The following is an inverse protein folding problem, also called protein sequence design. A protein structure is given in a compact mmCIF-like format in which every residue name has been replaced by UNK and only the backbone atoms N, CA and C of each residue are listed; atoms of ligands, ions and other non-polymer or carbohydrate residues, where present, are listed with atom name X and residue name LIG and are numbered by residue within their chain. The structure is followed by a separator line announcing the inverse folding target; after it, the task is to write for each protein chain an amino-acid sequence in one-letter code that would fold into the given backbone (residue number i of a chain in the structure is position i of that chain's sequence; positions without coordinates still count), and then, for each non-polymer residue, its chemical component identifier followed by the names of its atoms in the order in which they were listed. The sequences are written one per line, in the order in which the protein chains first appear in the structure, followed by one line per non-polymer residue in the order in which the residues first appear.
data_IF_028349451725
#
_entry.id   IF_028349451725
#
_cell.length_a   1.000
_cell.length_b   1.000
_cell.length_c   1.000
_cell.angle_alpha   90.00
_cell.angle_beta   90.00
_cell.angle_gamma   90.00
#
_symmetry.space_group_name_H-M   'P 1'
#
loop_
_entity.id
_entity.type
_entity.pdbx_description
1 polymer ?
#
# COMPACT_ATOMS: atom_id res chain seq x y z
N UNK A 1 21.89 15.24 18.01
CA UNK A 1 20.55 14.60 17.65
C UNK A 1 20.39 13.29 18.04
N UNK A 2 19.20 12.86 18.54
CA UNK A 2 18.71 11.63 19.06
C UNK A 2 18.62 10.80 17.49
N UNK A 3 19.85 9.52 17.65
CA UNK A 3 19.37 8.78 16.34
C UNK A 3 18.03 8.29 16.45
N UNK A 4 17.52 7.90 17.25
CA UNK A 4 16.32 6.82 18.17
C UNK A 4 15.01 8.04 18.16
N UNK A 5 15.29 9.09 17.95
CA UNK A 5 14.11 10.57 18.16
C UNK A 5 14.48 11.38 17.13
N UNK A 6 14.20 11.44 15.52
CA UNK A 6 15.21 12.90 14.51
C UNK A 6 14.27 13.81 14.95
N UNK A 7 13.14 13.60 14.74
CA UNK A 7 11.87 14.94 14.96
C UNK A 7 11.80 15.25 16.13
N UNK A 8 12.01 15.00 17.31
CA UNK A 8 12.16 15.04 18.41
C UNK A 8 11.11 14.29 19.46
N UNK A 9 10.80 14.67 20.64
CA UNK A 9 9.69 13.73 21.43
C UNK A 9 8.19 13.95 21.29
N UNK A 10 7.90 14.70 20.22
CA UNK A 10 6.44 15.03 20.10
C UNK A 10 5.81 13.78 18.30
N UNK A 11 4.93 12.70 19.40
CA UNK A 11 4.91 11.74 18.37
C UNK A 11 3.90 12.08 16.93
N UNK A 12 3.39 13.12 17.13
CA UNK A 12 2.96 14.11 16.04
C UNK A 12 3.63 14.18 15.13
N UNK A 13 4.77 14.97 15.13
CA UNK A 13 5.98 14.85 14.32
C UNK A 13 6.14 13.95 13.15
N UNK A 14 6.21 12.75 13.28
CA UNK A 14 6.34 11.18 13.64
C UNK A 14 4.90 10.94 12.52
N UNK A 15 3.89 10.75 12.80
CA UNK A 15 2.58 10.85 12.14
C UNK A 15 2.21 11.70 10.95
N UNK A 16 2.87 12.81 11.08
CA UNK A 16 3.08 13.97 9.83
C UNK A 16 3.82 13.62 8.76
N UNK A 17 4.94 13.49 9.29
CA UNK A 17 5.73 12.75 7.95
C UNK A 17 5.43 11.00 7.51
N UNK A 18 4.61 10.38 8.22
CA UNK A 18 3.88 9.04 7.75
C UNK A 18 2.61 9.47 6.94
N UNK A 19 2.21 10.53 7.36
CA UNK A 19 0.99 11.33 6.07
C UNK A 19 1.80 12.32 5.12
N UNK A 20 2.35 12.43 5.18
CA UNK A 20 3.25 13.06 4.13
C UNK A 20 3.77 11.87 2.97
N UNK A 21 4.59 11.12 3.39
CA UNK A 21 4.86 9.49 2.39
C UNK A 21 3.27 9.21 2.10
N UNK A 22 2.44 8.58 2.74
CA UNK A 22 1.17 8.36 2.69
C UNK A 22 1.04 8.83 1.28
N UNK A 23 0.47 10.27 1.43
CA UNK A 23 0.12 11.15 0.24
C UNK A 23 0.65 11.05 -1.09
N UNK A 24 1.88 10.44 -1.59
CA UNK A 24 2.35 10.52 -2.38
C UNK A 24 2.16 9.20 -2.84
N UNK A 25 1.40 7.72 -2.26
CA UNK A 25 0.90 7.10 -2.70
C UNK A 25 -0.65 6.91 -3.04
N UNK A 26 -1.44 7.69 -1.79
CA UNK A 26 -2.60 8.03 -1.81
C UNK A 26 -3.25 9.54 -1.80
N UNK A 27 -3.19 10.00 -2.80
CA UNK A 27 -3.33 11.72 -3.08
C UNK A 27 -4.64 11.98 -2.66
N UNK A 28 -5.55 11.27 -2.09
CA UNK A 28 -7.01 11.01 -1.72
C UNK A 28 -7.02 11.14 -0.16
N UNK A 29 -5.97 10.67 0.50
CA UNK A 29 -5.67 10.30 2.05
C UNK A 29 -6.14 11.94 2.60
N UNK A 30 -6.69 11.85 4.05
CA UNK A 30 -6.97 12.29 4.72
C UNK A 30 -6.72 12.03 6.23
N UNK A 31 -6.12 12.74 7.42
CA UNK A 31 -6.10 12.75 8.16
C UNK A 31 -7.35 11.77 9.48
N UNK A 32 -8.29 12.62 8.65
CA UNK A 32 -9.54 11.28 9.16
C UNK A 32 -9.96 10.68 9.28
N UNK A 33 -9.44 10.17 8.00
CA UNK A 33 -9.56 8.07 7.34
C UNK A 33 -8.47 7.30 8.44
N UNK A 34 -7.99 8.21 9.58
CA UNK A 34 -6.94 7.45 10.02
C UNK A 34 -7.97 6.29 10.86
N UNK A 35 -7.35 4.88 11.28
CA UNK A 35 -8.29 4.23 12.20
C UNK A 35 -8.59 5.02 13.95
N UNK A 36 -9.35 5.06 14.08
CA UNK A 36 -9.92 5.89 15.52
C UNK A 36 -9.63 5.03 16.80
N UNK A 37 -9.35 3.77 16.68
CA UNK A 37 -9.14 2.98 17.62
C UNK A 37 -7.76 2.94 17.80
N UNK A 38 -7.05 3.67 17.42
CA UNK A 38 -5.30 3.86 17.49
C UNK A 38 -4.96 4.75 18.06
N UNK A 39 -4.36 4.96 19.08
CA UNK A 39 -3.64 6.22 19.50
C UNK A 39 -2.20 6.09 19.77
N UNK A 40 -1.41 7.02 19.82
CA UNK A 40 0.38 7.01 19.74
C UNK A 40 0.94 7.80 20.79
N UNK A 41 2.27 7.46 21.21
CA UNK A 41 2.52 8.25 22.11
C UNK A 41 4.04 8.03 22.20
N UNK A 42 4.68 8.86 22.41
CA UNK A 42 6.53 8.93 23.23
C UNK A 42 6.48 9.01 24.88
N UNK A 43 6.79 7.93 25.01
CA UNK A 43 6.40 7.50 26.77
C UNK A 43 8.07 7.65 27.03
N UNK A 44 8.29 8.31 28.66
CA UNK A 44 9.66 7.18 28.98
C UNK A 44 8.82 5.81 30.31
N UNK A 45 9.76 5.17 29.22
CA UNK A 45 9.74 3.28 29.92
C UNK A 45 11.03 3.13 30.44
N UNK A 46 11.02 2.57 31.74
CA UNK A 46 12.22 2.37 32.75
C UNK A 46 13.62 3.10 31.81
N UNK A 47 13.01 4.45 31.99
CA UNK A 47 13.88 5.96 32.45
C UNK A 47 14.42 6.15 30.65
N UNK A 48 14.30 5.33 29.50
CA UNK A 48 14.37 5.66 28.60
C UNK A 48 13.09 6.20 27.49
N UNK A 49 12.82 7.34 26.49
CA UNK A 49 11.72 7.30 25.54
C UNK A 49 11.65 6.14 24.52
N UNK A 50 10.39 5.86 24.94
CA UNK A 50 10.05 5.00 23.75
C UNK A 50 8.62 4.94 23.13
N UNK A 51 7.89 4.79 21.78
CA UNK A 51 7.28 4.92 20.60
C UNK A 51 6.21 3.76 21.78
N UNK A 52 5.23 4.46 21.93
CA UNK A 52 4.04 3.45 22.54
C UNK A 52 2.78 3.43 21.78
N UNK A 53 2.49 2.55 21.83
CA UNK A 53 0.75 2.24 21.00
C UNK A 53 -0.05 2.01 21.88
N UNK A 54 -1.62 2.89 21.64
CA UNK A 54 -2.63 2.29 22.31
C UNK A 54 -3.51 1.56 21.05
N UNK A 55 -4.44 0.68 21.47
CA UNK A 55 -5.49 -0.18 20.65
C UNK A 55 -6.47 -0.22 21.50
N UNK A 56 -7.66 0.28 20.91
CA UNK A 56 -8.97 0.21 21.72
C UNK A 56 -9.67 -1.11 21.11
N UNK A 57 -10.21 -1.53 21.79
CA UNK A 57 -11.21 -2.59 21.55
C UNK A 57 -12.59 -2.76 21.69
N UNK A 58 -13.27 -3.32 20.75
CA UNK A 58 -15.10 -2.64 20.89
C UNK A 58 -15.58 -2.76 22.34
N UNK A 59 -15.11 -3.54 23.12
CA UNK A 59 -15.54 -3.97 24.74
C UNK A 59 -15.26 -2.25 25.78
N UNK A 60 -14.36 -2.01 25.38
CA UNK A 60 -13.68 -0.29 25.31
C UNK A 60 -12.44 -0.76 26.09
N UNK A 61 -11.60 -2.23 26.39
CA UNK A 61 -10.58 -2.53 26.43
C UNK A 61 -9.23 -1.79 25.93
N UNK A 62 -8.34 -1.19 26.85
CA UNK A 62 -7.42 -0.38 25.59
C UNK A 62 -6.15 -1.59 26.33
N UNK A 63 -5.48 -2.00 25.12
CA UNK A 63 -4.29 -2.35 24.99
C UNK A 63 -3.51 -1.99 24.65
N UNK A 64 -1.84 -1.68 25.50
CA UNK A 64 -0.95 -0.89 25.21
C UNK A 64 0.54 -1.56 25.01
N UNK A 65 0.74 -1.23 24.34
CA UNK A 65 2.43 -2.15 23.26
C UNK A 65 3.00 -0.98 22.94
N UNK A 66 4.59 -1.59 23.70
CA UNK A 66 6.00 -0.73 23.53
C UNK A 66 6.25 -0.69 22.09
N UNK A 67 7.02 -0.26 21.80
CA UNK A 67 7.36 -0.57 20.45
C UNK A 67 8.68 0.11 20.56
N UNK A 68 9.52 -1.56 20.26
CA UNK A 68 11.14 -1.15 20.42
C UNK A 68 11.54 -0.64 18.55
N UNK A 69 11.24 0.78 18.43
CA UNK A 69 12.26 0.83 17.39
C UNK A 69 12.42 2.69 17.32
N UNK A 70 13.23 2.78 15.82
CA UNK A 70 13.49 4.61 15.30
C UNK A 70 12.32 4.99 15.58
N UNK A 71 12.61 5.97 14.62
CA UNK A 71 11.77 7.15 14.13
C UNK A 71 11.36 6.63 12.85
N UNK A 72 11.95 5.98 12.10
CA UNK A 72 11.58 5.51 10.52
C UNK A 72 11.08 4.30 10.71
N UNK A 73 11.33 3.51 11.76
CA UNK A 73 10.67 2.29 12.03
C UNK A 73 9.39 2.49 12.35
N UNK A 74 8.96 2.82 13.04
CA UNK A 74 7.84 4.07 13.75
C UNK A 74 6.71 4.26 12.64
N UNK A 75 7.48 5.12 11.62
CA UNK A 75 6.41 5.92 10.38
C UNK A 75 5.90 4.64 10.06
N UNK A 76 7.21 3.96 9.06
CA UNK A 76 6.56 2.49 8.53
C UNK A 76 5.60 1.55 9.55
N UNK A 77 5.36 1.82 10.57
CA UNK A 77 4.55 0.67 11.28
C UNK A 77 3.35 1.58 11.37
N UNK A 78 3.34 2.82 11.62
CA UNK A 78 2.52 4.00 11.18
C UNK A 78 1.52 3.79 9.82
N UNK A 79 2.51 3.57 8.79
CA UNK A 79 1.70 3.53 7.41
C UNK A 79 1.01 2.03 7.30
N UNK A 80 2.03 1.08 7.69
CA UNK A 80 1.26 0.02 7.49
C UNK A 80 -0.07 -0.44 8.74
N UNK A 81 -0.30 0.21 10.04
CA UNK A 81 -1.33 -0.02 10.41
C UNK A 81 -2.72 1.18 10.01
N UNK A 82 -2.10 1.79 8.82
CA UNK A 82 -3.46 2.54 8.26
C UNK A 82 -3.61 2.60 7.05
N UNK A 83 -2.80 1.50 6.14
CA UNK A 83 -3.13 1.81 4.74
C UNK A 83 -4.22 1.28 4.17
N UNK A 84 -4.62 0.03 4.65
CA UNK A 84 -5.88 -0.68 4.14
C UNK A 84 -6.97 0.17 4.21
N UNK A 85 -7.28 0.83 5.28
CA UNK A 85 -8.38 1.65 6.00
C UNK A 85 -9.01 2.54 4.50
N UNK A 86 -7.06 3.71 4.48
CA UNK A 86 -7.29 4.86 3.16
C UNK A 86 -8.11 4.20 2.40
N UNK A 87 -7.07 3.05 1.39
CA UNK A 87 -7.49 2.00 0.35
C UNK A 87 -9.30 1.59 0.71
N UNK A 88 -9.57 1.12 1.39
CA UNK A 88 -11.05 0.97 1.60
C UNK A 88 -12.17 2.26 1.63
N UNK A 89 -11.52 3.20 2.22
CA UNK A 89 -12.03 4.69 1.63
C UNK A 89 -12.62 5.04 0.36
N UNK A 90 -11.75 4.41 -0.60
CA UNK A 90 -11.60 4.53 -1.89
C UNK A 90 -12.34 3.56 -2.91
N UNK A 91 -13.27 3.90 -3.40
CA UNK A 91 -13.73 1.76 -3.84
C UNK A 91 -13.36 2.24 -5.29
N UNK A 92 -13.25 0.87 -6.15
CA UNK A 92 -13.32 0.93 -7.45
C UNK A 92 -14.61 0.96 -7.89
N UNK A 93 -14.39 1.99 -9.34
CA UNK A 93 -15.00 2.35 -9.85
C UNK A 93 -15.30 1.96 -11.21
N UNK A 94 -14.35 1.08 -12.17
CA UNK A 94 -14.27 0.62 -13.35
C UNK A 94 -12.68 -0.18 -12.87
N UNK A 95 -13.19 -1.02 -13.67
CA UNK A 95 -11.80 -1.98 -14.08
C UNK A 95 -11.37 -2.37 -15.36
N UNK A 96 -10.08 -3.39 -15.71
CA UNK A 96 -9.41 -3.15 -17.08
C UNK A 96 -9.40 -4.58 -16.48
N UNK A 97 -9.39 -5.57 -17.53
CA UNK A 97 -8.92 -7.00 -17.41
C UNK A 97 -8.44 -7.14 -18.81
N UNK A 98 -7.06 -7.19 -18.36
CA UNK A 98 -5.84 -7.92 -19.18
C UNK A 98 -5.25 -9.22 -19.01
N UNK A 99 -5.69 -9.77 -20.36
CA UNK A 99 -5.70 -11.18 -20.63
C UNK A 99 -4.37 -11.92 -21.12
N UNK A 100 -3.97 -12.57 -19.59
CA UNK A 100 -2.36 -12.96 -19.57
C UNK A 100 -2.54 -14.25 -20.06
N UNK A 101 -1.44 -14.04 -20.92
CA UNK A 101 -1.34 -16.17 -21.00
C UNK A 101 0.17 -16.87 -20.75
N UNK A 102 0.21 -16.02 -19.98
CA UNK A 102 1.43 -16.22 -18.71
C UNK A 102 0.77 -18.12 -17.80
N UNK A 103 1.39 -18.90 -18.67
CA UNK A 103 2.31 -19.81 -17.11
C UNK A 103 3.36 -20.08 -16.36
N UNK A 104 2.71 -19.40 -14.78
CA UNK A 104 3.96 -18.74 -14.30
C UNK A 104 4.97 -20.64 -14.00
N UNK A 105 4.38 -21.95 -13.32
CA UNK A 105 5.48 -22.93 -13.36
C UNK A 105 4.44 -24.07 -14.03
N UNK A 106 4.48 -25.33 -14.11
CA UNK A 106 3.50 -26.85 -14.03
C UNK A 106 2.44 -26.28 -13.14
N UNK A 107 2.23 -26.08 -12.62
CA UNK A 107 1.55 -26.11 -11.19
C UNK A 107 0.54 -24.58 -11.40
N UNK A 108 1.10 -23.25 -11.06
CA UNK A 108 0.82 -21.85 -11.01
C UNK A 108 0.42 -21.44 -12.41
N UNK A 109 -0.63 -20.72 -12.66
CA UNK A 109 -1.07 -20.09 -13.47
C UNK A 109 -1.67 -18.52 -13.17
N UNK A 110 -1.87 -17.21 -14.21
CA UNK A 110 -1.93 -16.43 -13.47
C UNK A 110 -3.69 -16.39 -14.46
N UNK A 111 -4.66 -16.24 -13.33
CA UNK A 111 -6.04 -16.42 -13.39
C UNK A 111 -6.49 -15.19 -14.00
N UNK A 112 -6.13 -14.35 -13.08
CA UNK A 112 -6.69 -12.77 -13.07
C UNK A 112 -5.53 -11.74 -13.04
N UNK A 113 -5.95 -11.21 -13.89
CA UNK A 113 -5.27 -9.50 -13.95
C UNK A 113 -5.77 -8.49 -14.21
N UNK A 114 -6.07 -7.36 -13.59
CA UNK A 114 -6.66 -5.83 -14.14
C UNK A 114 -6.16 -4.80 -13.06
N UNK A 115 -6.27 -3.81 -14.15
CA UNK A 115 -6.16 -2.91 -13.41
C UNK A 115 -7.41 -1.92 -12.74
N UNK A 116 -7.60 -1.63 -11.94
CA UNK A 116 -8.76 -0.54 -11.02
C UNK A 116 -8.62 0.55 -10.95
N UNK A 117 -9.76 1.48 -11.34
CA UNK A 117 -10.36 2.77 -10.78
C UNK A 117 -10.33 3.47 -10.28
N UNK A 118 -10.30 3.95 -9.28
CA UNK A 118 -10.66 4.60 -7.87
C UNK A 118 -11.81 5.76 -8.17
N UNK A 119 -12.42 5.99 -7.16
CA UNK A 119 -13.92 6.78 -6.85
C UNK A 119 -12.98 8.35 -6.80
N UNK A 120 -12.13 8.24 -5.79
CA UNK A 120 -11.02 9.29 -5.23
C UNK A 120 -10.19 9.81 -6.47
N UNK A 121 -9.64 9.17 -6.99
CA UNK A 121 -8.71 9.13 -8.37
C UNK A 121 -7.65 7.83 -7.65
N UNK A 122 -6.36 7.88 -8.58
CA UNK A 122 -5.47 6.99 -8.93
C UNK A 122 -5.98 5.36 -8.84
N UNK A 123 -4.88 4.65 -8.99
CA UNK A 123 -4.98 3.22 -9.99
C UNK A 123 -4.62 2.53 -9.25
N UNK A 124 -4.84 0.91 -8.92
CA UNK A 124 -4.27 -0.33 -8.43
C UNK A 124 -4.53 -1.31 -9.37
N UNK A 125 -3.36 -2.03 -9.17
CA UNK A 125 -3.64 -3.30 -9.94
C UNK A 125 -4.02 -4.62 -8.74
N UNK A 126 -5.23 -5.79 -10.15
CA UNK A 126 -5.58 -6.68 -9.01
C UNK A 126 -4.63 -8.16 -9.59
N UNK A 127 -4.28 -8.76 -8.67
CA UNK A 127 -3.57 -9.87 -9.34
C UNK A 127 -4.25 -11.13 -8.50
N UNK A 128 -4.30 -12.55 -9.33
CA UNK A 128 -4.65 -13.75 -9.00
C UNK A 128 -3.82 -14.88 -9.45
N UNK A 129 -3.43 -15.26 -8.73
CA UNK A 129 -3.19 -16.97 -9.47
C UNK A 129 -3.20 -17.99 -8.54
N UNK A 130 -2.99 -18.74 -8.93
CA UNK A 130 -3.94 -20.48 -9.07
C UNK A 130 -3.39 -21.65 -9.49
N UNK A 131 -3.65 -22.70 -8.54
CA UNK A 131 -3.19 -23.87 -8.89
C UNK A 131 -4.42 -24.68 -8.24
N UNK A 132 -4.44 -26.30 -8.33
CA UNK A 132 -5.12 -27.34 -7.84
C UNK A 132 -5.56 -26.79 -6.79
N UNK A 133 -4.92 -26.99 -5.63
CA UNK A 133 -4.76 -26.85 -4.25
C UNK A 133 -4.41 -25.59 -3.84
N UNK A 134 -4.33 -24.52 -4.13
CA UNK A 134 -3.94 -23.48 -3.26
C UNK A 134 -3.95 -22.42 -4.56
N UNK A 135 -4.92 -20.98 -3.89
CA UNK A 135 -4.71 -19.41 -4.69
C UNK A 135 -4.08 -18.28 -3.93
N UNK A 136 -3.62 -17.57 -4.48
CA UNK A 136 -3.04 -16.12 -4.19
C UNK A 136 -3.72 -15.25 -4.63
N UNK A 137 -4.06 -13.93 -4.17
CA UNK A 137 -4.41 -12.48 -4.67
C UNK A 137 -3.54 -11.71 -3.98
N UNK A 138 -3.07 -10.18 -4.63
CA UNK A 138 -2.76 -9.24 -4.25
C UNK A 138 -3.40 -7.84 -4.67
N UNK A 139 -3.37 -6.79 -4.32
CA UNK A 139 -3.90 -5.10 -4.72
C UNK A 139 -2.74 -4.28 -4.41
N UNK A 140 -2.31 -4.14 -4.91
CA UNK A 140 -1.19 -3.04 -5.19
C UNK A 140 -1.52 -1.37 -5.73
N UNK A 141 -1.23 -0.37 -5.14
CA UNK A 141 -1.82 0.51 -6.13
C UNK A 141 -0.77 1.25 -6.54
N UNK A 142 -0.96 1.99 -7.56
CA UNK A 142 0.05 2.54 -8.77
C UNK A 142 0.17 4.18 -8.41
N UNK A 143 2.01 4.24 -8.10
CA UNK A 143 2.20 5.41 -7.75
C UNK A 143 1.90 6.19 -8.74
N UNK A 144 1.37 7.48 -8.33
CA UNK A 144 0.85 8.68 -9.70
C UNK A 144 1.80 9.22 -9.76
N UNK A 145 3.13 9.26 -9.69
CA UNK A 145 4.10 9.88 -10.27
C UNK A 145 4.46 8.99 -11.31
N UNK A 146 3.84 7.93 -11.49
CA UNK A 146 4.35 6.75 -12.65
C UNK A 146 3.67 7.24 -14.01
N UNK A 147 2.35 7.90 -13.52
CA UNK A 147 2.26 8.11 -14.51
C UNK A 147 2.05 9.53 -15.42
N UNK A 148 2.83 10.45 -14.90
CA UNK A 148 4.45 11.31 -15.79
C UNK A 148 5.52 10.68 -16.43
N UNK A 149 5.59 9.59 -16.26
CA UNK A 149 6.41 8.67 -17.28
C UNK A 149 6.12 8.42 -18.87
N UNK A 150 7.12 8.50 -19.47
CA UNK A 150 6.77 7.96 -21.14
C UNK A 150 6.24 6.54 -20.93
N UNK A 151 5.04 6.00 -21.83
CA UNK A 151 4.75 4.79 -21.25
C UNK A 151 5.71 3.67 -21.18
N UNK A 152 7.21 3.71 -22.40
CA UNK A 152 7.73 2.61 -21.91
C UNK A 152 8.13 2.65 -20.46
N UNK A 153 8.70 3.54 -19.91
CA UNK A 153 9.56 3.53 -19.00
C UNK A 153 7.81 3.45 -17.49
N UNK A 154 7.00 3.80 -17.92
CA UNK A 154 5.47 3.27 -17.03
C UNK A 154 5.99 2.09 -16.69
N UNK A 155 5.76 1.13 -18.10
CA UNK A 155 5.90 -0.47 -17.87
C UNK A 155 6.85 -1.20 -17.22
N UNK A 156 8.17 -0.56 -17.25
CA UNK A 156 9.36 -1.44 -16.57
C UNK A 156 8.89 -0.87 -15.37
N UNK A 157 8.94 0.43 -14.95
CA UNK A 157 8.19 0.37 -12.98
C UNK A 157 7.39 0.18 -12.64
N UNK A 158 6.51 0.29 -13.50
CA UNK A 158 5.01 -0.95 -12.81
C UNK A 158 5.11 -2.20 -12.64
N UNK A 159 6.18 -3.09 -13.51
CA UNK A 159 6.70 -4.56 -13.27
C UNK A 159 7.89 -4.50 -12.51
N UNK A 160 8.29 -3.70 -11.99
CA UNK A 160 8.71 -3.36 -10.42
C UNK A 160 7.78 -3.50 -9.52
N UNK A 161 6.66 -3.06 -9.38
CA UNK A 161 5.35 -3.35 -8.93
C UNK A 161 5.07 -4.50 -8.09
N UNK A 162 5.20 -5.26 -9.04
CA UNK A 162 3.97 -6.44 -9.20
C UNK A 162 4.93 -7.37 -7.63
N UNK A 163 4.07 -7.72 -6.94
CA UNK A 163 4.54 -8.25 -5.95
C UNK A 163 5.17 -9.91 -6.23
N UNK A 164 6.31 -10.27 -5.41
CA UNK A 164 7.06 -11.47 -5.63
C UNK A 164 5.94 -12.61 -5.32
N UNK A 165 6.28 -13.47 -5.54
CA UNK A 165 5.14 -14.83 -5.50
C UNK A 165 4.68 -15.29 -7.11
N UNK A 166 3.58 -16.21 -7.24
CA UNK A 166 3.05 -16.65 -8.63
C UNK A 166 2.78 -15.31 -9.36
N UNK A 167 2.33 -14.39 -9.39
CA UNK A 167 2.50 -13.35 -10.12
C UNK A 167 3.37 -13.16 -11.03
N UNK A 168 2.87 -13.44 -12.50
CA UNK A 168 4.03 -13.18 -13.10
C UNK A 168 2.90 -12.55 -14.59
N UNK A 169 3.55 -11.38 -14.39
CA UNK A 169 2.82 -10.17 -15.26
C UNK A 169 4.03 -10.02 -16.34
N UNK A 170 3.30 -10.61 -18.26
CA UNK A 170 4.40 -9.91 -18.92
C UNK A 170 4.34 -8.27 -19.50
N UNK A 171 4.96 -8.05 -19.54
CA UNK A 171 5.51 -6.88 -20.88
C UNK A 171 4.64 -6.78 -22.03
N UNK A 172 4.61 -7.85 -22.93
CA UNK A 172 4.14 -8.34 -24.22
C UNK A 172 2.73 -8.37 -24.22
N UNK A 173 1.96 -8.86 -22.93
CA UNK A 173 0.45 -8.57 -21.94
C UNK A 173 0.02 -7.37 -22.23
N UNK A 174 0.84 -6.89 -21.51
CA UNK A 174 0.31 -5.25 -21.30
C UNK A 174 0.60 -4.47 -22.47
N UNK A 175 1.81 -5.09 -23.46
CA UNK A 175 1.53 -3.62 -24.98
C UNK A 175 0.72 -4.65 -25.81
N UNK A 176 0.03 -5.74 -25.43
CA UNK A 176 -1.16 -5.73 -26.09
C UNK A 176 -2.52 -5.68 -25.77
N UNK A 177 -2.51 -5.34 -24.83
CA UNK A 177 -4.07 -4.98 -24.55
C UNK A 177 -4.63 -3.71 -24.75
N UNK A 178 -5.43 -4.00 -25.82
CA UNK A 178 -6.00 -2.74 -27.09
C UNK A 178 -6.69 -1.73 -25.74
N UNK A 179 -5.98 -0.43 -25.13
CA UNK A 179 -7.71 -0.17 -24.42
C UNK A 179 -6.85 0.76 -22.89
N UNK A 180 -5.62 -0.21 -23.13
CA UNK A 180 -4.84 -0.08 -21.42
C UNK A 180 -4.38 1.23 -21.64
N UNK A 181 -4.37 2.44 -22.03
CA UNK A 181 -2.86 3.21 -22.30
C UNK A 181 -4.27 4.11 -22.27
N UNK A 182 -5.11 4.40 -23.24
CA UNK A 182 -6.69 5.23 -22.51
C UNK A 182 -7.21 5.06 -21.37
N UNK A 183 -7.59 3.99 -20.92
CA UNK A 183 -7.82 3.80 -19.58
C UNK A 183 -6.89 4.11 -18.91
N UNK A 184 -5.98 4.22 -18.48
CA UNK A 184 -4.64 4.59 -17.76
C UNK A 184 -4.57 5.73 -17.62
N UNK A 185 -5.33 6.82 -18.78
CA UNK A 185 -5.45 8.49 -18.94
C UNK A 185 -3.75 8.36 -20.28
N UNK A 186 -2.90 7.56 -20.88
CA UNK A 186 -1.89 7.39 -21.88
C UNK A 186 -2.53 8.16 -23.02
#
# INVERSE_FOLDING_TARGET
MNKKFPYGYDVNAYIDKAFEQMKELYPWAKKEMFRKNWSYAIEQVDGEYQFVTYFKWNDGEIERNVLNCDGEEFIETFIDQHHDWIEDENPVTETFDVSSSCKYSRDWYLEIYRFQKHQLGGYSAFVQAGNRSAGASRTFFIPPAYFKLPWEEFLDKYLDLVPPGPFYVSRSDLEKAKGLKEFLGY
#
